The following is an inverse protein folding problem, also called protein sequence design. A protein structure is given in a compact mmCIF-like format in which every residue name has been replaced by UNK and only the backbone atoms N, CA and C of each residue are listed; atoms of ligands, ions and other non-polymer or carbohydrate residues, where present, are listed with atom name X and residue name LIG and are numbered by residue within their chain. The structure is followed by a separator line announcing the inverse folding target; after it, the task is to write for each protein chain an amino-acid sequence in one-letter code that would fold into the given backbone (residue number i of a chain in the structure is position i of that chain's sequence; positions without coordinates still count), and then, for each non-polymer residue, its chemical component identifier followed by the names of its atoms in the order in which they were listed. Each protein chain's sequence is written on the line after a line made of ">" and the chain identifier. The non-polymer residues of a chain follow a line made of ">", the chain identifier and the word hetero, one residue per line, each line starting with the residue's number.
data_IF_932608800897
#
_entry.id   IF_932608800897
#
_cell.length_a   1.000
_cell.length_b   1.000
_cell.length_c   1.000
_cell.angle_alpha   90.00
_cell.angle_beta   90.00
_cell.angle_gamma   90.00
#
_symmetry.space_group_name_H-M   'P 1'
#
loop_
_entity.id
_entity.type
_entity.pdbx_description
1 polymer ?
#
# COMPACT_ATOMS: atom_id res chain seq x y z
N UNK A 1 28.53 -8.61 -15.32
CA UNK A 1 29.23 -9.12 -14.31
C UNK A 1 30.36 -7.87 -14.06
N UNK A 2 31.42 -7.90 -14.68
CA UNK A 2 32.61 -7.00 -14.27
C UNK A 2 31.73 -5.81 -14.12
N UNK A 3 31.27 -5.06 -14.66
CA UNK A 3 30.48 -3.69 -14.69
C UNK A 3 30.14 -3.84 -13.49
N UNK A 4 29.44 -4.74 -12.85
CA UNK A 4 28.08 -4.74 -11.72
C UNK A 4 29.13 -4.93 -10.75
N UNK A 5 29.88 -5.61 -10.40
CA UNK A 5 31.14 -5.68 -9.44
C UNK A 5 31.86 -4.59 -9.03
N UNK A 6 32.16 -3.77 -10.36
CA UNK A 6 32.66 -2.10 -10.08
C UNK A 6 31.62 -1.31 -9.38
N UNK A 7 30.70 -1.06 -10.13
CA UNK A 7 29.49 -0.72 -9.39
C UNK A 7 28.89 -0.66 -8.34
N UNK A 8 29.35 -1.87 -8.02
CA UNK A 8 28.91 -2.27 -6.71
C UNK A 8 30.24 -1.64 -5.62
N UNK A 9 31.35 -2.00 -5.53
CA UNK A 9 32.42 -1.77 -5.12
C UNK A 9 32.80 -0.18 -4.67
N UNK A 10 31.85 0.70 -5.39
CA UNK A 10 32.10 2.37 -5.02
C UNK A 10 31.07 3.03 -5.18
N UNK A 11 29.91 2.05 -3.88
CA UNK A 11 28.59 2.54 -4.21
C UNK A 11 28.93 3.26 -2.27
N UNK A 12 28.29 4.64 -2.30
CA UNK A 12 28.54 4.60 -0.99
C UNK A 12 27.26 4.26 0.00
N UNK A 13 27.47 3.54 1.39
CA UNK A 13 26.24 3.29 2.39
C UNK A 13 26.08 5.27 2.73
N UNK A 14 24.52 5.25 2.35
CA UNK A 14 23.69 6.72 3.02
C UNK A 14 23.11 6.23 4.19
N UNK A 15 24.50 7.16 5.27
CA UNK A 15 23.78 7.25 6.42
C UNK A 15 23.29 8.55 7.35
N UNK A 16 22.57 9.23 5.96
CA UNK A 16 21.68 10.45 6.23
C UNK A 16 20.22 9.94 7.17
N UNK A 17 19.87 10.90 8.12
CA UNK A 17 18.38 10.07 7.93
C UNK A 17 17.45 10.82 7.09
N UNK A 18 16.57 9.62 6.61
CA UNK A 18 15.22 10.15 5.71
C UNK A 18 14.58 11.07 5.76
N UNK A 19 14.61 11.97 4.92
CA UNK A 19 13.38 13.31 4.89
C UNK A 19 12.41 12.68 4.50
N UNK A 20 12.34 12.03 3.53
CA UNK A 20 11.24 11.15 2.63
C UNK A 20 10.89 10.11 2.44
N UNK A 21 9.46 9.18 2.70
CA UNK A 21 9.44 8.19 2.70
C UNK A 21 8.19 7.08 1.83
N UNK A 22 9.00 6.40 1.04
CA UNK A 22 8.11 6.25 -0.45
C UNK A 22 7.73 4.27 -0.28
N UNK A 23 7.12 4.02 -0.08
CA UNK A 23 6.87 2.68 0.09
C UNK A 23 5.82 1.77 -1.64
N UNK A 24 6.78 1.70 -2.48
CA UNK A 24 5.92 0.34 -2.77
C UNK A 24 5.46 -0.53 -2.96
N UNK A 25 3.50 -0.72 -3.11
CA UNK A 25 3.61 -2.28 -2.66
C UNK A 25 2.78 -2.82 -4.10
N UNK A 26 3.34 -3.66 -4.34
CA UNK A 26 3.14 -4.55 -5.40
C UNK A 26 2.02 -5.86 -4.87
N UNK A 27 0.72 -5.68 -4.91
CA UNK A 27 -0.01 -6.59 -4.01
C UNK A 27 0.13 -7.62 -5.24
N UNK A 28 -0.23 -9.07 -4.89
CA UNK A 28 0.54 -10.23 -5.16
C UNK A 28 1.70 -10.75 -6.13
N UNK A 29 2.50 -9.37 -6.04
CA UNK A 29 4.24 -9.48 -6.50
C UNK A 29 5.15 -10.55 -6.53
N UNK A 30 4.51 -11.68 -6.58
CA UNK A 30 6.21 -12.30 -6.29
C UNK A 30 7.12 -12.08 -7.20
N UNK A 31 8.02 -13.16 -7.04
CA UNK A 31 9.01 -14.00 -7.96
C UNK A 31 8.54 -13.87 -8.97
N UNK A 32 8.15 -14.71 -9.70
CA UNK A 32 7.64 -15.04 -10.92
C UNK A 32 7.46 -14.09 -11.46
N UNK A 33 6.48 -13.41 -10.85
CA UNK A 33 5.57 -12.21 -11.30
C UNK A 33 6.27 -11.07 -12.00
N UNK A 34 7.57 -10.72 -11.17
CA UNK A 34 8.19 -10.00 -11.70
C UNK A 34 9.35 -10.47 -12.74
N UNK A 35 9.78 -11.47 -12.66
CA UNK A 35 10.61 -12.46 -13.96
C UNK A 35 9.30 -11.91 -15.08
N UNK A 36 8.42 -12.14 -14.72
CA UNK A 36 7.25 -12.73 -16.15
C UNK A 36 6.99 -10.46 -16.64
N UNK A 37 6.95 -9.84 -15.74
CA UNK A 37 6.66 -9.10 -15.74
C UNK A 37 8.04 -7.73 -16.25
N UNK A 38 9.28 -8.34 -16.77
CA UNK A 38 10.68 -7.60 -17.14
C UNK A 38 11.10 -8.56 -18.24
N UNK A 39 10.29 -9.70 -18.99
CA UNK A 39 10.13 -10.22 -20.12
C UNK A 39 9.09 -9.54 -21.10
N UNK A 40 7.96 -9.51 -20.20
CA UNK A 40 6.70 -8.84 -21.13
C UNK A 40 7.33 -7.12 -21.34
N UNK A 41 7.75 -6.61 -20.50
CA UNK A 41 8.28 -5.09 -20.73
C UNK A 41 9.95 -5.23 -21.82
N UNK A 42 10.53 -5.84 -22.00
CA UNK A 42 11.32 -5.98 -22.78
C UNK A 42 10.69 -6.47 -24.36
N UNK A 43 9.48 -6.98 -24.26
CA UNK A 43 8.76 -7.69 -25.37
C UNK A 43 8.16 -6.59 -26.22
N UNK A 44 7.65 -5.46 -25.00
CA UNK A 44 6.90 -4.12 -25.32
C UNK A 44 7.85 -3.48 -26.64
N UNK A 45 9.17 -3.62 -25.93
CA UNK A 45 10.26 -2.26 -26.91
C UNK A 45 11.03 -3.05 -28.03
N UNK A 46 10.29 -4.80 -28.39
CA UNK A 46 10.75 -5.56 -29.75
C UNK A 46 12.01 -6.22 -29.32
N UNK A 47 12.49 -5.88 -27.71
CA UNK A 47 13.36 -7.14 -27.51
C UNK A 47 13.30 -8.18 -27.02
N UNK A 48 13.53 -9.44 -27.22
CA UNK A 48 13.53 -10.62 -26.39
C UNK A 48 13.16 -10.86 -25.13
N UNK A 49 13.16 -9.61 -24.02
CA UNK A 49 12.83 -9.85 -22.83
C UNK A 49 13.53 -9.96 -22.09
N UNK A 50 14.20 -11.05 -21.80
CA UNK A 50 15.05 -11.80 -20.55
C UNK A 50 16.54 -10.99 -20.27
N UNK A 51 16.82 -10.23 -21.63
CA UNK A 51 17.92 -8.95 -20.71
C UNK A 51 17.56 -7.85 -20.15
N UNK A 52 15.95 -7.32 -20.25
CA UNK A 52 15.34 -5.55 -19.88
C UNK A 52 15.39 -5.99 -18.34
N UNK A 53 15.40 -5.07 -17.73
CA UNK A 53 15.30 -5.01 -15.66
C UNK A 53 14.05 -3.91 -15.73
N UNK A 54 13.51 -4.86 -14.46
CA UNK A 54 12.47 -3.39 -13.88
C UNK A 54 13.28 -2.44 -13.03
N UNK A 55 12.68 -1.11 -12.85
CA UNK A 55 13.11 0.35 -12.39
C UNK A 55 13.60 -0.15 -11.05
N UNK A 56 13.20 -0.64 -9.98
CA UNK A 56 13.18 -1.42 -8.50
C UNK A 56 14.43 -2.29 -8.71
N UNK A 57 14.94 -3.23 -10.08
CA UNK A 57 15.75 -4.00 -9.60
C UNK A 57 17.22 -3.73 -9.61
N UNK A 58 17.10 -1.95 -10.37
CA UNK A 58 18.12 -1.20 -10.58
C UNK A 58 18.96 -1.01 -8.60
N UNK A 59 17.96 -1.11 -7.61
CA UNK A 59 17.44 -0.59 -6.47
C UNK A 59 19.45 -1.70 -5.76
N UNK A 60 19.86 -0.69 -4.82
CA UNK A 60 21.17 -1.22 -4.15
C UNK A 60 21.21 -2.76 -3.23
N UNK A 61 19.78 -2.69 -2.72
CA UNK A 61 19.51 -3.33 -1.56
C UNK A 61 18.49 -4.16 -1.93
N UNK A 62 18.51 -5.26 -1.67
CA UNK A 62 17.39 -6.77 -1.79
C UNK A 62 17.36 -7.42 -0.36
N UNK A 63 16.23 -7.89 -0.21
CA UNK A 63 16.13 -8.49 0.63
C UNK A 63 14.57 -9.91 0.66
N UNK A 64 14.65 -10.80 0.91
CA UNK A 64 13.73 -11.32 1.20
C UNK A 64 12.64 -11.70 2.63
N UNK A 65 11.57 -11.13 2.10
CA UNK A 65 10.71 -11.19 3.75
C UNK A 65 9.85 -12.50 3.73
N UNK A 66 9.56 -13.15 5.27
CA UNK A 66 8.95 -13.88 5.34
C UNK A 66 6.97 -13.74 5.63
N UNK A 67 6.05 -13.83 4.79
CA UNK A 67 4.72 -13.28 4.50
C UNK A 67 3.56 -13.86 5.65
N UNK A 68 4.02 -15.42 6.24
CA UNK A 68 2.99 -15.90 6.57
C UNK A 68 2.41 -14.35 8.17
N UNK A 69 0.72 -15.00 7.84
CA UNK A 69 -0.02 -14.09 9.06
C UNK A 69 0.00 -15.70 10.50
N UNK A 70 -0.18 -14.71 11.66
CA UNK A 70 -0.10 -15.24 12.55
C UNK A 70 -0.36 -16.77 12.90
N UNK A 71 -1.81 -16.80 12.20
CA UNK A 71 -2.55 -18.21 11.75
C UNK A 71 -2.46 -19.08 10.69
N UNK A 72 -2.27 -18.11 9.64
CA UNK A 72 -1.94 -18.59 8.48
C UNK A 72 -1.02 -19.00 7.36
N UNK A 73 -0.24 -20.12 6.80
CA UNK A 73 1.47 -20.12 6.25
C UNK A 73 1.07 -19.26 5.03
N UNK A 74 0.00 -18.90 4.32
CA UNK A 74 -0.53 -18.27 3.33
C UNK A 74 -1.37 -16.74 3.64
N UNK A 75 -0.37 -16.08 3.35
CA UNK A 75 -0.67 -14.65 3.97
C UNK A 75 -2.14 -14.21 3.04
N UNK A 76 -2.97 -13.11 3.35
CA UNK A 76 -3.66 -12.06 2.75
C UNK A 76 -3.29 -11.14 2.37
N UNK A 77 -3.59 -9.67 2.16
CA UNK A 77 -2.91 -8.46 1.53
C UNK A 77 -3.15 -8.00 3.31
N UNK A 78 -4.14 -8.22 4.15
CA UNK A 78 -4.56 -7.30 5.12
C UNK A 78 -2.93 -7.76 6.42
N UNK A 79 -3.31 -9.33 6.84
CA UNK A 79 -2.74 -9.11 7.64
C UNK A 79 -0.83 -9.19 7.41
N UNK A 80 -0.72 -9.15 6.03
CA UNK A 80 0.97 -8.84 5.33
C UNK A 80 0.88 -7.13 5.35
N UNK A 81 -0.15 -6.34 4.96
CA UNK A 81 -0.13 -4.64 4.75
C UNK A 81 0.47 -4.31 6.63
N UNK A 82 -0.44 -5.11 7.21
CA UNK A 82 -0.53 -4.81 9.02
C UNK A 82 0.72 -5.30 9.24
N UNK A 83 1.32 -6.17 8.92
CA UNK A 83 2.82 -6.53 9.61
C UNK A 83 4.38 -5.37 8.25
N UNK A 84 3.81 -5.02 7.05
CA UNK A 84 4.69 -3.86 6.43
C UNK A 84 4.70 -2.83 7.38
N UNK A 85 3.23 -2.24 7.68
CA UNK A 85 2.77 -0.61 8.19
C UNK A 85 3.28 -0.88 9.58
N UNK A 86 2.80 -1.66 10.09
CA UNK A 86 2.67 -1.67 11.53
C UNK A 86 4.05 -2.31 12.27
N UNK A 87 4.16 -2.92 11.42
CA UNK A 87 6.00 -4.00 12.23
C UNK A 87 5.35 -4.93 12.85
N UNK A 88 4.08 -5.42 13.47
CA UNK A 88 3.27 -6.57 13.94
C UNK A 88 2.71 -7.30 12.90
N UNK A 89 3.06 -8.71 13.40
CA UNK A 89 2.01 -9.87 12.64
C UNK A 89 0.64 -9.71 13.44
N UNK A 90 -0.63 -10.27 12.02
CA UNK A 90 -2.02 -10.16 12.64
C UNK A 90 -2.59 -11.61 12.07
N UNK A 91 -3.51 -11.91 12.50
CA UNK A 91 -4.51 -12.78 12.10
C UNK A 91 -4.82 -12.71 10.45
N UNK A 92 -5.24 -13.59 9.98
CA UNK A 92 -5.75 -13.55 8.73
C UNK A 92 -6.74 -12.84 8.31
N UNK A 93 -6.83 -12.03 7.16
CA UNK A 93 -7.95 -10.90 6.90
C UNK A 93 -8.21 -10.23 8.02
N UNK A 94 -7.54 -9.46 8.78
CA UNK A 94 -7.74 -8.73 10.14
C UNK A 94 -6.92 -7.48 9.55
N UNK A 95 -6.65 -6.19 10.04
CA UNK A 95 -6.06 -4.82 9.80
C UNK A 95 -5.83 -4.40 10.59
N UNK A 96 -4.25 -3.81 10.98
CA UNK A 96 -4.46 -2.76 11.76
C UNK A 96 -4.43 -3.26 13.43
N UNK A 97 -4.05 -4.41 13.55
CA UNK A 97 -4.25 -5.43 14.78
C UNK A 97 -3.20 -6.03 15.16
N UNK A 98 -3.04 -6.43 16.64
CA UNK A 98 -2.08 -8.02 17.06
C UNK A 98 -3.15 -8.95 16.51
N UNK A 99 -2.49 -10.27 17.54
CA UNK A 99 -2.85 -11.52 17.33
C UNK A 99 -3.92 -12.07 18.65
N UNK A 100 -4.44 -10.66 18.99
CA UNK A 100 -5.73 -10.91 19.94
C UNK A 100 -6.81 -10.31 19.74
N UNK A 101 -7.02 -10.15 18.33
CA UNK A 101 -7.79 -10.13 17.82
C UNK A 101 -8.62 -11.17 16.78
N UNK A 102 -10.08 -11.39 17.01
CA UNK A 102 -10.49 -12.80 16.38
C UNK A 102 -11.15 -12.20 15.12
N UNK A 103 -11.27 -12.35 14.10
CA UNK A 103 -11.78 -12.50 12.85
C UNK A 103 -12.89 -12.38 12.62
N UNK A 104 -13.86 -11.36 12.35
CA UNK A 104 -15.16 -11.06 12.28
C UNK A 104 -16.12 -11.11 13.74
N UNK A 105 -15.04 -10.35 14.92
CA UNK A 105 -15.26 -10.45 16.37
C UNK A 105 -15.55 -9.05 16.52
N UNK A 106 -15.95 -7.84 16.52
CA UNK A 106 -16.02 -6.45 16.73
C UNK A 106 -15.90 -6.47 18.54
N UNK A 107 -15.96 -7.26 19.01
CA UNK A 107 -16.20 -7.15 20.43
C UNK A 107 -14.45 -7.11 21.16
N UNK A 108 -13.82 -8.40 20.71
CA UNK A 108 -13.04 -8.33 20.42
C UNK A 108 -11.77 -7.20 20.19
N UNK A 109 -12.05 -7.10 19.21
CA UNK A 109 -11.55 -5.33 18.61
C UNK A 109 -11.74 -4.44 19.22
N UNK A 110 -13.10 -4.28 19.85
CA UNK A 110 -13.02 -2.69 20.71
C UNK A 110 -12.14 -3.02 22.51
N UNK A 111 -12.30 -4.36 22.83
CA UNK A 111 -11.43 -4.59 24.34
C UNK A 111 -10.09 -4.50 23.72
N UNK A 112 -9.58 -3.90 23.06
CA UNK A 112 -7.98 -4.38 23.33
C UNK A 112 -7.53 -2.49 22.76
N UNK A 113 -8.69 -1.53 21.58
CA UNK A 113 -8.31 -0.70 20.96
C UNK A 113 -7.43 0.41 21.55
N UNK A 114 -7.14 0.83 22.95
CA UNK A 114 -6.16 1.52 23.34
C UNK A 114 -4.57 0.83 23.35
N UNK A 115 -4.43 -0.45 22.90
CA UNK A 115 -2.93 -1.13 22.46
C UNK A 115 -3.08 -1.44 21.52
N UNK A 116 -3.36 -0.65 20.58
CA UNK A 116 -3.42 -1.26 18.65
C UNK A 116 -2.21 -0.62 18.10
N UNK A 117 -1.49 -1.11 17.37
CA UNK A 117 0.04 -0.65 16.69
C UNK A 117 -0.64 0.38 16.01
N UNK A 118 0.23 1.20 15.88
CA UNK A 118 0.84 2.89 14.67
C UNK A 118 0.94 2.51 14.04
N UNK A 119 0.63 3.21 12.62
CA UNK A 119 1.21 2.73 11.54
C UNK A 119 2.54 3.20 11.45
N UNK A 120 3.05 3.16 10.09
CA UNK A 120 4.18 3.45 9.81
C UNK A 120 3.58 5.77 9.15
N UNK A 121 2.02 5.61 8.73
CA UNK A 121 1.78 6.80 8.33
C UNK A 121 0.81 7.72 9.57
N UNK A 122 0.34 6.79 10.73
CA UNK A 122 0.32 7.87 11.93
C UNK A 122 1.69 8.12 12.80
N UNK A 123 2.61 7.48 12.57
CA UNK A 123 4.07 7.95 13.23
C UNK A 123 4.61 8.89 12.39
N UNK A 124 4.34 8.92 11.16
CA UNK A 124 4.55 10.01 10.23
C UNK A 124 4.20 11.79 10.41
N UNK A 125 3.02 11.53 10.56
CA UNK A 125 1.68 12.72 11.51
C UNK A 125 2.40 12.97 12.53
N UNK A 126 2.56 12.52 13.26
CA UNK A 126 3.23 12.50 14.80
C UNK A 126 4.73 13.27 14.73
N UNK A 127 5.03 13.11 13.86
CA UNK A 127 6.61 13.45 13.59
C UNK A 127 6.74 14.85 12.54
N UNK A 128 5.56 15.36 12.51
CA UNK A 128 5.00 16.54 11.29
C UNK A 128 5.09 16.43 9.98
N UNK A 129 5.05 15.29 9.44
CA UNK A 129 5.06 14.92 8.07
C UNK A 129 4.28 14.87 7.50
N UNK A 130 4.06 15.60 6.29
CA UNK A 130 2.74 15.47 5.31
C UNK A 130 2.95 14.00 5.21
N UNK A 131 1.26 13.09 4.66
CA UNK A 131 1.32 12.05 4.53
C UNK A 131 -0.39 11.64 3.69
N UNK A 132 0.25 10.52 2.92
CA UNK A 132 -0.43 10.12 1.57
C UNK A 132 -0.45 8.76 1.57
N UNK A 133 -1.38 8.43 0.13
CA UNK A 133 -1.69 7.15 -0.15
C UNK A 133 -1.64 7.19 -1.54
N UNK A 134 -1.54 6.14 -2.41
CA UNK A 134 -2.16 5.99 -3.64
C UNK A 134 -2.36 4.65 -4.25
N UNK A 135 -3.47 4.12 -4.63
CA UNK A 135 -3.71 2.56 -5.00
C UNK A 135 -4.20 2.59 -5.97
N UNK A 136 -4.52 1.19 -6.65
CA UNK A 136 -5.78 0.95 -8.10
C UNK A 136 -6.55 0.24 -7.56
N UNK A 137 -6.87 -0.17 -5.97
CA UNK A 137 -7.68 -0.79 -5.43
C UNK A 137 -8.62 0.51 -4.88
N UNK A 138 -9.94 -0.15 -4.58
CA UNK A 138 -10.15 0.76 -3.24
C UNK A 138 -9.86 1.28 -2.03
N UNK A 139 -9.80 2.78 -2.37
CA UNK A 139 -9.22 3.17 -0.84
C UNK A 139 -9.26 2.75 0.65
N UNK A 140 -10.60 1.72 0.87
CA UNK A 140 -10.74 1.09 1.62
C UNK A 140 -10.23 -0.44 1.72
N UNK A 141 -9.44 -1.10 0.52
CA UNK A 141 -8.90 -2.26 0.40
C UNK A 141 -8.11 -2.38 1.35
N UNK A 142 -7.83 -3.58 1.81
CA UNK A 142 -6.88 -4.01 2.92
C UNK A 142 -5.36 -3.50 2.78
N UNK A 143 -5.02 -3.41 1.76
CA UNK A 143 -3.61 -2.63 1.17
C UNK A 143 -3.53 -1.09 1.92
N UNK A 144 -4.20 -0.41 1.94
CA UNK A 144 -4.52 1.28 1.86
C UNK A 144 -4.58 1.31 3.17
N UNK A 145 -6.08 0.12 3.86
CA UNK A 145 -6.51 0.64 4.86
C UNK A 145 -6.22 0.31 6.45
N UNK A 146 -4.56 -0.75 6.00
CA UNK A 146 -3.54 -0.91 6.84
C UNK A 146 -2.46 -0.07 7.40
N UNK A 147 -3.17 1.11 6.57
CA UNK A 147 -2.36 2.47 6.89
C UNK A 147 -3.01 3.31 8.05
N UNK A 148 -4.52 2.94 8.16
CA UNK A 148 -5.16 4.04 9.39
C UNK A 148 -6.38 3.00 9.82
N UNK A 149 -6.53 1.79 9.12
CA UNK A 149 -8.33 1.21 10.04
C UNK A 149 -7.27 0.04 10.90
N UNK A 150 -8.05 0.42 11.94
CA UNK A 150 -8.46 -1.13 12.81
C UNK A 150 -9.46 -1.78 12.63
N UNK A 151 -9.67 -3.05 11.87
CA UNK A 151 -10.54 -4.10 12.12
C UNK A 151 -10.68 -5.66 11.84
N UNK A 152 -11.12 -5.83 12.60
CA UNK A 152 -11.28 -7.28 12.69
C UNK A 152 -11.53 -8.11 11.71
N UNK A 153 -12.37 -7.33 10.32
CA UNK A 153 -12.33 -8.21 9.18
C UNK A 153 -12.44 -6.58 7.96
N UNK A 154 -11.14 -7.05 6.98
CA UNK A 154 -10.95 -6.71 6.02
C UNK A 154 -12.16 -6.15 4.99
N UNK A 155 -13.25 -7.02 4.71
CA UNK A 155 -14.16 -6.80 4.48
C UNK A 155 -15.65 -5.81 4.65
N UNK A 156 -15.06 -5.02 6.07
CA UNK A 156 -15.81 -3.90 6.53
C UNK A 156 -16.07 -2.60 6.02
N UNK A 157 -15.51 -2.81 4.62
CA UNK A 157 -15.30 -1.58 3.76
C UNK A 157 -16.44 -0.54 4.20
N UNK A 158 -17.55 -0.60 4.00
CA UNK A 158 -18.65 0.21 4.41
C UNK A 158 -19.13 -0.36 5.22
N UNK A 159 -20.65 0.43 5.81
CA UNK A 159 -21.77 0.00 6.86
C UNK A 159 -22.48 -0.97 6.50
N UNK A 160 -22.35 -1.68 5.57
CA UNK A 160 -23.24 -2.38 5.05
C UNK A 160 -22.24 -3.63 4.65
N UNK A 161 -21.47 -4.26 4.82
CA UNK A 161 -20.47 -5.11 5.17
C UNK A 161 -20.31 -5.72 6.25
N UNK A 162 -20.29 -5.04 7.19
CA UNK A 162 -20.83 -5.12 8.81
C UNK A 162 -21.99 -6.24 9.08
N UNK A 163 -22.13 -7.52 9.38
CA UNK A 163 -23.12 -8.37 10.27
C UNK A 163 -24.05 -7.01 10.95
N UNK A 164 -25.02 -7.24 11.27
CA UNK A 164 -25.70 -6.87 12.38
C UNK A 164 -25.93 -6.66 13.13
N UNK A 165 -25.37 -7.92 13.84
CA UNK A 165 -24.66 -7.96 15.34
C UNK A 165 -23.54 -7.27 15.56
N UNK A 166 -22.89 -7.01 14.58
CA UNK A 166 -21.34 -6.37 14.81
C UNK A 166 -21.20 -4.92 14.87
N UNK A 167 -22.52 -4.80 13.88
CA UNK A 167 -22.65 -2.48 13.42
C UNK A 167 -22.41 -2.03 14.38
N UNK A 168 -22.05 -2.03 15.83
CA UNK A 168 -21.53 -0.93 16.55
C UNK A 168 -19.74 -0.95 16.61
N UNK A 169 -19.14 -2.03 15.59
CA UNK A 169 -18.14 -1.46 14.93
C UNK A 169 -17.86 -0.25 13.98
N UNK A 170 -17.18 0.25 14.02
CA UNK A 170 -17.25 1.63 12.65
C UNK A 170 -15.92 0.75 11.57
N UNK A 171 -16.89 0.97 10.07
CA UNK A 171 -16.32 0.71 9.49
C UNK A 171 -15.11 0.96 8.48
N UNK A 172 -14.67 0.69 7.70
CA UNK A 172 -12.94 1.10 7.16
C UNK A 172 -13.14 2.60 6.38
N UNK A 173 -14.09 2.78 5.63
CA UNK A 173 -14.67 4.17 5.46
C UNK A 173 -14.61 5.33 5.85
N UNK A 174 -16.13 5.08 7.55
CA UNK A 174 -15.83 5.67 8.34
C UNK A 174 -14.34 6.28 9.15
N UNK A 175 -13.49 4.99 9.36
CA UNK A 175 -11.97 5.22 10.01
C UNK A 175 -11.31 6.20 9.11
N UNK A 176 -11.45 6.04 7.53
CA UNK A 176 -10.75 6.94 6.88
C UNK A 176 -10.73 8.29 7.15
N UNK A 177 -12.09 8.86 7.23
CA UNK A 177 -12.50 10.29 7.28
C UNK A 177 -13.08 10.55 8.60
N UNK A 178 -13.28 10.05 9.82
CA UNK A 178 -13.46 10.82 11.24
C UNK A 178 -12.35 10.47 12.18
N UNK A 179 -11.43 9.15 12.18
CA UNK A 179 -10.33 8.61 12.56
C UNK A 179 -8.75 9.39 12.42
N UNK A 180 -8.11 9.61 13.08
CA UNK A 180 -6.48 9.68 13.16
C UNK A 180 -5.58 8.20 12.90
N UNK A 181 -4.96 8.04 11.81
CA UNK A 181 -4.76 8.85 11.09
C UNK A 181 -5.62 9.06 9.85
N UNK A 182 -6.40 8.58 9.29
CA UNK A 182 -7.24 8.63 8.30
C UNK A 182 -7.51 10.05 7.83
N UNK A 183 -8.01 11.04 9.03
CA UNK A 183 -8.50 12.39 7.97
C UNK A 183 -7.41 13.53 8.10
N UNK A 184 -6.56 12.84 8.47
CA UNK A 184 -5.49 14.06 8.75
C UNK A 184 -3.90 13.72 7.72
N UNK A 185 -4.82 12.59 6.57
CA UNK A 185 -3.84 12.32 5.36
C UNK A 185 -4.16 13.63 4.35
N UNK A 186 -3.01 14.25 3.96
CA UNK A 186 -3.03 15.18 2.74
C UNK A 186 -3.07 14.83 1.29
N UNK A 187 -3.06 13.70 0.92
CA UNK A 187 -3.36 13.18 -0.62
C UNK A 187 -3.81 11.27 0.36
N UNK A 188 -5.31 11.19 -0.86
CA UNK A 188 -5.79 10.13 -1.16
C UNK A 188 -5.90 9.80 -2.59
N UNK A 189 -5.68 8.93 -3.10
CA UNK A 189 -6.18 8.65 -4.78
C UNK A 189 -6.25 7.17 -4.30
N UNK A 190 -7.34 6.67 -5.62
CA UNK A 190 -7.57 5.26 -5.81
C UNK A 190 -9.29 5.62 -5.94
N UNK A 191 -8.97 4.64 -6.72
CA UNK A 191 -11.26 3.21 -6.77
C UNK A 191 -11.34 3.49 -5.60
N UNK A 192 -12.83 3.63 -5.65
CA UNK A 192 -13.93 4.44 -4.43
C UNK A 192 -14.10 5.89 -4.94
N UNK A 193 -12.92 6.43 -5.74
CA UNK A 193 -12.86 7.71 -6.07
C UNK A 193 -13.10 7.34 -7.88
N UNK A 194 -12.09 7.25 -8.57
CA UNK A 194 -12.20 7.05 -9.57
C UNK A 194 -12.33 5.94 -10.35
N UNK A 195 -13.36 4.88 -9.90
CA UNK A 195 -13.99 3.64 -9.96
C UNK A 195 -14.97 3.35 -9.05
N UNK A 196 -16.11 2.27 -9.44
CA UNK A 196 -16.29 1.70 -8.28
C UNK A 196 -15.89 0.90 -6.96
N UNK A 197 -14.88 0.33 -7.78
CA UNK A 197 -13.62 -0.62 -6.99
C UNK A 197 -12.55 -0.57 -7.35
N UNK A 198 -12.19 -1.18 -8.19
CA UNK A 198 -10.74 -0.86 -8.81
C UNK A 198 -10.50 -0.13 -10.01
N UNK A 199 -9.43 0.67 -10.37
CA UNK A 199 -9.21 0.77 -11.76
C UNK A 199 -8.70 -0.22 -12.34
N UNK A 200 -8.99 0.49 -13.62
CA UNK A 200 -8.64 -0.46 -15.03
C UNK A 200 -7.39 -0.58 -15.13
N UNK A 201 -6.92 -1.80 -15.75
CA UNK A 201 -5.86 -2.24 -16.14
C UNK A 201 -4.99 -1.10 -16.77
N UNK A 202 -3.37 -1.07 -16.48
CA UNK A 202 -3.11 0.27 -17.12
C UNK A 202 -3.30 0.09 -19.07
N UNK A 203 -3.23 -1.29 -19.80
CA UNK A 203 -3.10 -1.47 -20.63
C UNK A 203 -4.81 -0.86 -21.36
N UNK A 204 -5.79 -1.12 -20.69
CA UNK A 204 -6.99 -1.10 -20.93
C UNK A 204 -7.33 0.69 -20.83
N UNK A 205 -6.78 1.14 -19.99
CA UNK A 205 -7.31 2.14 -19.39
C UNK A 205 -6.23 3.49 -20.52
N UNK A 206 -4.99 3.04 -20.93
CA UNK A 206 -4.25 4.37 -21.86
C UNK A 206 -4.65 4.15 -23.38
N UNK A 207 -5.65 3.29 -23.77
CA UNK A 207 -6.43 3.03 -24.92
C UNK A 207 -7.52 4.25 -24.80
N UNK A 208 -8.42 4.56 -23.71
CA UNK A 208 -8.93 5.75 -23.42
C UNK A 208 -8.31 6.90 -22.83
N UNK A 209 -7.38 7.17 -21.81
CA UNK A 209 -6.71 8.44 -22.36
C UNK A 209 -5.85 8.62 -23.48
N UNK A 210 -5.21 7.99 -24.19
CA UNK A 210 -5.20 8.06 -25.54
C UNK A 210 -5.98 9.04 -25.92
N UNK A 211 -7.70 8.25 -26.45
CA UNK A 211 -8.69 8.83 -26.78
C UNK A 211 -9.69 10.24 -26.06
N UNK A 212 -8.73 10.63 -25.08
CA UNK A 212 -9.34 11.66 -24.65
C UNK A 212 -10.39 11.58 -24.17
N UNK A 213 -10.88 10.33 -23.24
CA UNK A 213 -12.37 9.76 -22.59
C UNK A 213 -12.44 10.84 -22.05
N UNK A 214 -13.98 11.41 -21.46
CA UNK A 214 -14.10 12.25 -20.30
C UNK A 214 -14.17 11.84 -19.28
N UNK A 215 -14.22 10.15 -19.42
CA UNK A 215 -14.20 9.02 -17.72
C UNK A 215 -12.82 8.72 -17.65
N UNK A 216 -12.07 9.07 -18.73
CA UNK A 216 -10.64 8.32 -18.14
C UNK A 216 -9.89 8.33 -17.17
N UNK A 217 -9.33 7.11 -16.96
CA UNK A 217 -9.20 7.18 -15.39
C UNK A 217 -7.42 7.22 -15.56
N UNK A 218 -6.96 8.17 -14.35
CA UNK A 218 -5.29 8.38 -14.48
C UNK A 218 -5.06 7.44 -14.13
N UNK A 219 -3.35 7.00 -14.80
CA UNK A 219 -2.63 6.11 -14.31
C UNK A 219 -2.18 5.98 -12.72
N UNK A 220 -1.41 4.32 -12.30
CA UNK A 220 -0.82 4.76 -11.39
C UNK A 220 0.05 5.94 -11.28
N UNK A 221 1.13 5.89 -12.03
CA UNK A 221 2.65 7.52 -12.54
C UNK A 221 1.65 8.69 -12.37
N UNK A 222 0.65 8.95 -12.87
CA UNK A 222 0.42 10.23 -13.01
C UNK A 222 -0.19 10.78 -11.16
N UNK A 223 -1.16 9.47 -10.57
CA UNK A 223 -1.40 9.91 -9.44
C UNK A 223 -0.19 9.80 -8.47
N UNK A 224 0.96 9.26 -8.46
CA UNK A 224 2.09 9.16 -7.93
C UNK A 224 2.76 10.15 -7.83
N UNK A 225 3.41 10.95 -9.41
CA UNK A 225 3.57 12.29 -9.34
C UNK A 225 2.63 13.26 -8.62
N UNK A 226 1.14 13.17 -9.27
CA UNK A 226 0.55 14.50 -8.28
C UNK A 226 0.63 14.05 -6.83
N UNK A 227 0.50 13.37 -5.90
CA UNK A 227 0.80 13.03 -4.49
C UNK A 227 2.22 13.61 -4.00
N UNK A 228 3.26 13.14 -4.60
CA UNK A 228 4.84 13.96 -4.87
C UNK A 228 4.62 15.40 -4.67
N UNK A 229 4.62 15.45 -5.91
CA UNK A 229 4.55 17.38 -5.72
C UNK A 229 3.13 17.89 -4.78
N UNK A 230 2.12 17.41 -4.04
CA UNK A 230 1.24 17.90 -2.99
C UNK A 230 2.09 17.60 -1.89
N UNK A 231 2.47 16.76 -1.74
CA UNK A 231 3.54 16.54 -0.61
C UNK A 231 5.04 16.59 0.07
N UNK A 232 5.52 17.28 -1.29
CA UNK A 232 6.71 17.59 -1.31
C UNK A 232 7.27 18.89 -0.64
N UNK A 233 5.68 19.90 -0.73
CA UNK A 233 5.33 21.06 0.18
C UNK A 233 5.48 20.90 1.67
N UNK A 234 6.08 19.94 2.56
CA UNK A 234 6.19 19.51 3.37
C UNK A 234 7.56 20.29 4.09
N UNK A 235 7.60 20.91 5.15
CA UNK A 235 9.42 21.13 5.57
C UNK A 235 9.74 20.17 5.92
N UNK A 236 8.91 19.05 6.98
CA UNK A 236 9.27 17.99 7.32
C UNK A 236 9.40 16.97 6.68
N UNK A 237 9.45 16.96 5.62
CA UNK A 237 9.24 15.59 4.77
C UNK A 237 7.87 14.94 5.02
N UNK A 238 7.82 13.79 3.83
CA UNK A 238 6.68 13.43 3.60
C UNK A 238 6.63 11.76 3.50
N UNK A 239 5.47 11.29 3.90
CA UNK A 239 5.57 9.28 3.81
C UNK A 239 4.74 9.18 3.03
N UNK A 240 4.75 8.30 1.55
CA UNK A 240 4.28 8.33 1.18
C UNK A 240 3.47 6.59 0.33
N UNK A 241 2.67 6.07 0.55
CA UNK A 241 2.00 4.41 -0.27
C UNK A 241 1.93 4.55 -1.46
#
# INVERSE_FOLDING_TARGET
>A
MREDILSSLVKPINTQRAKNIIIFVGDGMGNPITVASRIFKGQLRGQPGEEDMLEFERFPHTGISKTYCVDSQVADSACSATALFHGVKAPFKTLGVDRNVVKDDCDSLLKFRAKWPHSIAEAAQKAGMRTGFVTTTSVTHATPAALYAHSPNREWETDKDIPELQRHCKDIARQLVEDTPGKDFNVIMGGGLFASSHLKYETDAADERRRKKPDAQPSLEQMTIAAIETLSNGENGFFLM
#
